data_IF_782783211339
#
_entry.id   IF_782783211339
#
_cell.length_a   1.000
_cell.length_b   1.000
_cell.length_c   1.000
_cell.angle_alpha   90.00
_cell.angle_beta   90.00
_cell.angle_gamma   90.00
#
_symmetry.space_group_name_H-M   'P 1'
#
loop_
_entity.id
_entity.type
_entity.pdbx_description
1 polymer ?
#
# COMPACT_ATOMS: atom_id res chain seq x y z
N UNK A 1 -14.02 33.69 -1.31
CA UNK A 1 -13.87 32.90 -2.18
C UNK A 1 -12.52 32.24 -3.03
N UNK A 2 -11.40 32.98 -3.03
CA UNK A 2 -10.16 32.90 -3.72
C UNK A 2 -9.39 31.53 -2.39
N UNK A 3 -9.69 31.85 -1.36
CA UNK A 3 -9.11 30.78 -0.45
C UNK A 3 -9.11 29.78 -0.24
N UNK A 4 -10.75 29.26 -0.88
CA UNK A 4 -11.38 27.96 -0.79
C UNK A 4 -11.00 27.59 -2.29
N UNK A 5 -11.13 28.28 -3.36
CA UNK A 5 -10.33 28.07 -4.61
C UNK A 5 -8.99 27.32 -4.75
N UNK A 6 -7.73 28.39 -3.43
CA UNK A 6 -6.83 27.50 -3.52
C UNK A 6 -6.60 26.47 -2.86
N UNK A 7 -7.33 26.50 -1.85
CA UNK A 7 -7.29 25.18 -1.06
C UNK A 7 -7.20 23.46 -1.85
N UNK A 8 -8.85 23.36 -2.66
CA UNK A 8 -9.62 23.02 -2.99
C UNK A 8 -8.64 22.72 -4.47
N UNK A 9 -7.89 23.68 -5.24
CA UNK A 9 -6.72 22.97 -6.18
C UNK A 9 -5.53 21.89 -5.57
N UNK A 10 -5.28 23.23 -4.36
CA UNK A 10 -4.03 21.97 -3.49
C UNK A 10 -4.24 20.69 -3.13
N UNK A 11 -5.71 20.36 -2.66
CA UNK A 11 -6.59 19.15 -2.61
C UNK A 11 -6.02 18.51 -3.78
N UNK A 12 -6.31 19.10 -4.90
CA UNK A 12 -6.47 18.26 -6.53
C UNK A 12 -4.87 17.93 -6.34
N UNK A 13 -4.84 18.82 -6.27
CA UNK A 13 -2.67 18.82 -6.81
C UNK A 13 -2.16 17.06 -5.85
N UNK A 14 -2.37 17.51 -4.56
CA UNK A 14 -1.79 16.36 -3.39
C UNK A 14 -2.52 15.38 -3.73
N UNK A 15 -3.80 15.00 -4.30
CA UNK A 15 -5.04 13.87 -4.69
C UNK A 15 -4.17 13.01 -6.00
N UNK A 16 -3.21 14.00 -6.83
CA UNK A 16 -2.80 13.25 -8.30
C UNK A 16 -1.99 12.77 -7.67
N UNK A 17 -0.70 13.51 -6.97
CA UNK A 17 0.54 13.19 -6.12
C UNK A 17 0.04 11.46 -5.34
N UNK A 18 -0.71 11.69 -4.83
CA UNK A 18 -0.86 10.43 -4.06
C UNK A 18 -1.78 9.42 -4.72
N UNK A 19 -2.30 9.43 -5.98
CA UNK A 19 -2.56 8.54 -7.43
C UNK A 19 -1.46 7.68 -7.74
N UNK A 20 -0.35 8.64 -8.25
CA UNK A 20 0.72 8.72 -8.68
C UNK A 20 1.74 7.66 -7.72
N UNK A 21 2.12 7.79 -6.48
CA UNK A 21 2.39 7.14 -5.14
C UNK A 21 1.75 5.58 -5.08
N UNK A 22 0.20 5.72 -4.99
CA UNK A 22 -0.02 4.22 -5.06
C UNK A 22 -0.31 3.46 -5.70
N UNK A 23 0.02 3.81 -7.61
CA UNK A 23 0.37 3.10 -8.59
C UNK A 23 1.80 2.38 -8.42
N UNK A 24 2.73 3.24 -8.15
CA UNK A 24 4.35 2.89 -7.44
C UNK A 24 4.08 1.90 -6.60
N UNK A 25 3.40 2.06 -5.57
CA UNK A 25 2.76 1.17 -4.39
C UNK A 25 2.42 -0.34 -5.49
N UNK A 26 1.29 -0.44 -5.93
CA UNK A 26 0.79 -1.44 -6.49
C UNK A 26 1.99 -2.24 -7.22
N UNK A 27 2.94 -1.41 -8.21
CA UNK A 27 4.03 -2.09 -8.58
C UNK A 27 4.43 -2.88 -8.05
N UNK A 28 5.42 -2.40 -6.61
CA UNK A 28 6.36 -2.64 -6.11
C UNK A 28 6.02 -4.00 -5.59
N UNK A 29 4.51 -4.16 -5.13
CA UNK A 29 4.05 -5.28 -4.36
C UNK A 29 3.86 -6.60 -5.87
N UNK A 30 2.94 -6.02 -7.07
CA UNK A 30 3.17 -7.12 -8.25
C UNK A 30 4.60 -7.34 -8.61
N UNK A 31 5.72 -6.98 -8.05
CA UNK A 31 7.28 -7.64 -8.29
C UNK A 31 7.21 -9.48 -7.59
N UNK A 32 8.16 -10.09 -8.35
CA UNK A 32 8.19 -11.53 -7.30
C UNK A 32 9.18 -11.36 -5.59
N UNK A 33 9.93 -10.67 -5.96
CA UNK A 33 10.55 -9.90 -4.71
C UNK A 33 10.17 -8.38 -4.61
N UNK A 34 9.78 -8.21 -3.23
CA UNK A 34 9.33 -6.72 -2.44
C UNK A 34 10.88 -6.32 -1.99
N UNK A 35 10.93 -4.97 -2.60
CA UNK A 35 12.39 -4.35 -1.72
C UNK A 35 11.60 -3.89 -0.82
N UNK A 36 11.94 -4.03 0.28
CA UNK A 36 10.96 -3.42 1.77
C UNK A 36 11.44 -1.86 1.95
N UNK A 37 12.95 -1.35 1.60
CA UNK A 37 13.44 -0.35 1.50
C UNK A 37 12.69 0.80 0.77
N UNK A 38 12.27 -0.01 -0.61
CA UNK A 38 11.53 1.21 -1.73
C UNK A 38 9.75 1.36 -1.46
N UNK A 39 9.71 -0.31 -0.76
CA UNK A 39 8.16 -0.09 -0.48
C UNK A 39 8.12 0.87 1.22
N UNK A 40 8.92 1.09 1.90
CA UNK A 40 8.85 1.32 3.17
C UNK A 40 8.65 3.06 2.43
N UNK A 41 9.86 3.53 1.53
CA UNK A 41 10.19 5.05 1.40
C UNK A 41 8.86 5.44 0.72
N UNK A 42 8.21 4.55 -0.14
CA UNK A 42 6.60 4.73 -0.76
C UNK A 42 5.46 4.98 0.15
N UNK A 43 5.35 3.92 1.39
CA UNK A 43 4.87 3.77 2.19
C UNK A 43 4.68 5.67 3.39
N UNK A 44 5.94 6.16 3.86
CA UNK A 44 6.47 7.10 4.34
C UNK A 44 5.56 8.12 3.96
N UNK A 45 6.06 8.63 2.43
CA UNK A 45 5.55 9.31 1.18
C UNK A 45 4.10 9.59 1.64
N UNK A 46 3.15 8.90 1.20
CA UNK A 46 1.58 8.33 1.36
C UNK A 46 1.51 8.95 2.74
N UNK A 47 1.87 8.42 3.38
CA UNK A 47 1.42 9.24 4.76
C UNK A 47 1.78 10.64 5.17
N UNK A 48 2.94 11.41 4.54
CA UNK A 48 2.76 12.58 4.45
C UNK A 48 2.15 13.31 3.86
N UNK A 49 1.70 12.55 2.59
CA UNK A 49 0.75 13.02 1.47
C UNK A 49 -0.88 13.01 2.03
N UNK A 50 -1.23 11.83 2.40
CA UNK A 50 -2.56 11.96 3.04
C UNK A 50 -2.60 13.32 4.42
N UNK A 51 -1.30 12.95 5.93
CA UNK A 51 -1.60 13.99 6.28
C UNK A 51 -1.75 15.55 5.92
N UNK A 52 -0.92 15.86 4.80
CA UNK A 52 -1.14 17.19 3.79
C UNK A 52 -3.08 17.42 3.66
N UNK A 53 -2.98 16.10 2.71
CA UNK A 53 -4.80 15.96 2.56
C UNK A 53 -5.82 16.58 3.45
N UNK A 54 -5.18 15.98 4.97
CA UNK A 54 -6.30 16.02 6.37
C UNK A 54 -6.04 17.68 6.53
N UNK A 55 -4.74 18.18 6.42
CA UNK A 55 -4.58 19.72 6.78
C UNK A 55 -5.76 20.17 5.87
N UNK A 56 -5.54 20.19 4.43
CA UNK A 56 -6.06 20.89 3.51
C UNK A 56 -7.45 21.11 3.62
N UNK A 57 -8.26 19.41 4.14
CA UNK A 57 -9.55 19.71 4.45
C UNK A 57 -10.21 19.99 5.56
N UNK A 58 -9.11 20.43 6.50
CA UNK A 58 -9.98 20.75 7.84
C UNK A 58 -9.61 22.63 7.55
N UNK A 59 -8.95 22.92 6.54
CA UNK A 59 -8.38 24.31 6.21
C UNK A 59 -10.36 24.22 5.48
N UNK A 60 -10.48 23.54 4.41
CA UNK A 60 -12.01 23.99 3.35
C UNK A 60 -12.74 23.95 4.76
N UNK A 61 -12.95 23.07 5.95
CA UNK A 61 -14.12 23.16 6.35
C UNK A 61 -14.29 24.11 7.12
N UNK A 62 -13.16 24.73 7.76
CA UNK A 62 -12.74 26.28 8.30
C UNK A 62 -13.35 27.06 7.54
N UNK A 63 -13.06 27.23 6.28
CA UNK A 63 -13.42 28.40 5.01
C UNK A 63 -14.59 27.87 5.18
N UNK A 64 -15.51 27.03 4.84
CA UNK A 64 -16.92 26.66 4.21
C UNK A 64 -17.72 26.98 5.63
N UNK A 65 -17.27 26.86 6.79
CA UNK A 65 -17.84 27.73 7.90
C UNK A 65 -18.22 29.29 7.83
N UNK A 66 -17.02 29.63 7.44
CA UNK A 66 -16.86 31.20 7.59
C UNK A 66 -17.96 31.77 6.26
N UNK A 67 -18.00 31.46 4.68
CA UNK A 67 -18.42 31.49 4.12
C UNK A 67 -20.05 31.53 4.01
N UNK A 68 -20.28 29.95 4.93
CA UNK A 68 -21.87 29.82 5.49
C UNK A 68 -22.06 28.76 3.62
N UNK A 69 -21.18 28.19 3.45
CA UNK A 69 -21.04 27.41 2.07
C UNK A 69 -20.98 25.76 2.47
N UNK A 70 -21.23 25.00 1.60
CA UNK A 70 -21.48 23.38 2.15
C UNK A 70 -21.28 22.93 0.44
N UNK A 71 -20.25 21.76 0.88
CA UNK A 71 -19.83 21.19 -0.30
C UNK A 71 -21.64 20.16 -0.68
N UNK A 72 -22.04 19.93 -2.23
CA UNK A 72 -20.79 19.65 -2.88
C UNK A 72 -21.13 20.93 -4.04
N UNK A 73 -21.41 22.57 -3.04
CA UNK A 73 -21.51 23.49 -3.39
C UNK A 73 -22.40 24.40 -4.48
N UNK A 74 -23.82 23.29 -4.49
CA UNK A 74 -24.64 23.86 -5.74
C UNK A 74 -24.91 24.96 -6.03
N UNK A 75 -24.57 25.62 -5.67
CA UNK A 75 -24.55 27.57 -6.08
C UNK A 75 -23.44 27.91 -6.83
N UNK A 76 -21.95 27.11 -6.91
CA UNK A 76 -20.98 27.19 -7.74
C UNK A 76 -20.64 26.36 -8.30
N UNK A 77 -21.05 26.16 -9.99
CA UNK A 77 -20.77 25.22 -10.92
C UNK A 77 -19.12 24.96 -10.91
N UNK A 78 -18.20 26.07 -10.67
CA UNK A 78 -16.68 25.71 -10.70
C UNK A 78 -16.24 25.03 -9.68
N UNK A 79 -17.15 24.90 -8.25
CA UNK A 79 -16.60 24.47 -7.15
C UNK A 79 -17.04 23.56 -7.20
N UNK A 80 -18.26 22.95 -7.34
CA UNK A 80 -19.26 21.83 -7.47
C UNK A 80 -18.13 20.90 -8.61
N UNK A 81 -17.60 20.99 -9.66
CA UNK A 81 -16.59 20.42 -10.60
C UNK A 81 -15.16 19.81 -9.81
N UNK A 82 -14.84 20.65 -9.30
CA UNK A 82 -13.21 20.78 -8.53
C UNK A 82 -13.82 19.81 -7.67
N UNK A 83 -14.93 19.51 -6.48
CA UNK A 83 -15.26 18.90 -5.69
C UNK A 83 -15.58 17.27 -5.91
N UNK A 84 -16.11 17.32 -7.14
CA UNK A 84 -16.89 16.77 -7.94
C UNK A 84 -15.25 15.31 -8.65
N UNK A 85 -14.45 16.15 -8.80
CA UNK A 85 -12.94 15.68 -9.84
C UNK A 85 -12.33 14.96 -8.20
N UNK A 86 -12.31 15.57 -7.10
CA UNK A 86 -11.48 15.44 -5.89
C UNK A 86 -12.06 13.70 -5.19
N UNK A 87 -14.02 14.03 -5.44
CA UNK A 87 -14.01 12.76 -4.67
C UNK A 87 -14.35 11.90 -5.90
N UNK A 88 -13.80 11.90 -6.95
CA UNK A 88 -13.64 10.88 -7.75
C UNK A 88 -12.42 9.68 -7.86
N UNK A 89 -11.50 10.91 -7.30
CA UNK A 89 -10.23 10.68 -6.80
C UNK A 89 -10.04 10.39 -5.59
N UNK A 90 -10.76 10.60 -4.98
CA UNK A 90 -10.54 9.94 -3.46
C UNK A 90 -11.25 8.08 -3.06
N UNK A 91 -12.10 8.07 -4.35
CA UNK A 91 -12.63 6.87 -4.52
C UNK A 91 -11.85 6.18 -5.43
N UNK A 92 -10.73 6.43 -6.20
CA UNK A 92 -10.23 5.51 -6.93
C UNK A 92 -9.22 5.36 -6.00
N UNK A 93 -8.20 6.40 -4.89
CA UNK A 93 -7.75 5.95 -4.46
C UNK A 93 -7.65 4.95 -3.63
N UNK A 94 -9.06 4.80 -3.03
CA UNK A 94 -9.23 3.78 -2.26
C UNK A 94 -9.44 2.09 -2.91
N UNK A 95 -9.98 2.41 -4.04
CA UNK A 95 -9.72 0.93 -4.62
C UNK A 95 -8.60 0.71 -5.04
N UNK A 96 -7.37 1.53 -4.92
CA UNK A 96 -5.88 1.18 -5.33
C UNK A 96 -5.64 0.42 -3.57
N UNK A 97 -5.99 1.35 -2.91
CA UNK A 97 -5.31 0.97 -1.23
C UNK A 97 -6.01 -0.57 -1.13
N UNK A 98 -7.76 -1.11 -1.32
CA UNK A 98 -8.04 -1.94 -1.45
C UNK A 98 -7.31 -3.45 -2.35
N UNK A 99 -6.86 -2.84 -3.03
CA UNK A 99 -6.03 -3.82 -4.08
C UNK A 99 -4.63 -4.34 -3.30
N UNK A 100 -4.20 -3.05 -3.02
CA UNK A 100 -3.10 -3.37 -2.03
C UNK A 100 -2.59 -3.86 -1.29
N UNK A 101 -3.80 -3.80 -0.33
CA UNK A 101 -4.30 -4.58 1.19
C UNK A 101 -4.00 -6.23 0.44
N UNK A 102 -4.97 -6.50 -0.19
CA UNK A 102 -5.32 -7.97 -1.34
C UNK A 102 -3.72 -8.47 -1.66
N UNK A 103 -3.10 -7.62 -2.12
CA UNK A 103 -1.62 -8.07 -2.49
C UNK A 103 -0.85 -8.14 -1.58
N UNK A 104 -0.50 -7.13 -0.58
CA UNK A 104 0.14 -7.99 0.90
C UNK A 104 -0.17 -8.96 1.70
N UNK A 105 -1.47 -9.22 1.74
CA UNK A 105 -2.50 -10.47 2.75
C UNK A 105 -2.04 -11.60 1.63
N UNK A 106 -1.80 -11.67 0.16
CA UNK A 106 -1.44 -12.72 -0.05
C UNK A 106 0.10 -12.85 0.10
N UNK A 107 0.78 -11.92 -0.22
CA UNK A 107 3.06 -11.52 0.53
C UNK A 107 2.66 -12.35 1.58
N UNK A 108 1.67 -12.19 2.61
CA UNK A 108 2.08 -12.27 4.18
C UNK A 108 1.86 -13.84 4.26
N UNK A 109 0.48 -14.51 3.55
CA UNK A 109 0.08 -15.59 3.40
C UNK A 109 1.39 -16.75 2.72
N UNK A 110 1.97 -16.20 1.82
CA UNK A 110 2.95 -17.26 0.88
C UNK A 110 4.12 -17.12 1.89
N UNK A 111 4.35 -15.95 2.75
CA UNK A 111 6.11 -15.98 3.64
C UNK A 111 5.17 -17.09 4.92
N UNK A 112 4.08 -16.71 5.43
CA UNK A 112 3.88 -18.09 6.62
C UNK A 112 3.70 -19.38 5.95
N UNK A 113 3.39 -19.42 5.07
CA UNK A 113 3.07 -20.91 3.89
C UNK A 113 5.03 -21.42 4.30
N UNK A 114 5.92 -20.70 3.61
CA UNK A 114 7.14 -21.22 3.16
C UNK A 114 8.03 -20.82 4.67
N UNK A 115 7.38 -20.00 6.01
CA UNK A 115 7.94 -20.16 7.31
C UNK A 115 7.64 -21.78 7.83
N UNK A 116 6.38 -21.90 7.51
CA UNK A 116 5.77 -23.59 8.07
C UNK A 116 6.27 -24.55 7.07
N UNK A 117 6.96 -24.57 6.54
CA UNK A 117 7.61 -25.54 5.32
C UNK A 117 9.19 -25.62 5.82
N UNK A 118 9.94 -24.48 6.07
CA UNK A 118 11.13 -24.36 6.85
C UNK A 118 11.32 -24.90 8.16
N UNK A 119 10.43 -24.97 8.87
CA UNK A 119 10.39 -25.34 9.77
C UNK A 119 9.84 -26.41 10.11
N UNK A 120 8.89 -27.05 9.42
CA UNK A 120 8.57 -28.85 9.01
C UNK A 120 9.78 -29.33 9.07
N UNK A 121 10.24 -28.47 7.84
CA UNK A 121 11.72 -29.34 7.06
C UNK A 121 12.98 -29.11 8.53
N UNK A 122 13.35 -28.62 9.28
CA UNK A 122 14.18 -28.24 10.30
C UNK A 122 14.25 -29.16 11.16
N UNK A 123 12.38 -29.54 11.53
CA UNK A 123 11.89 -30.72 12.54
C UNK A 123 12.51 -32.04 11.85
N UNK A 124 12.52 -31.75 10.40
CA UNK A 124 12.92 -33.31 10.05
C UNK A 124 14.22 -33.40 9.56
N UNK A 125 15.30 -32.53 10.05
CA UNK A 125 16.65 -32.53 9.30
C UNK A 125 17.19 -33.00 11.39
N UNK A 126 16.75 -33.54 12.08
CA UNK A 126 17.31 -34.15 13.31
C UNK A 126 17.72 -35.48 12.54
N UNK A 127 18.71 -35.10 11.59
CA UNK A 127 19.13 -37.07 11.04
C UNK A 127 20.53 -36.24 11.82
N UNK A 128 21.29 -36.78 12.64
CA UNK A 128 22.43 -36.77 13.47
C UNK A 128 22.39 -36.50 15.42
N UNK A 129 21.91 -37.81 16.04
CA UNK A 129 21.90 -37.72 17.19
C UNK A 129 23.06 -37.90 17.62
N UNK A 130 23.64 -36.98 18.29
CA UNK A 130 25.37 -37.09 19.55
C UNK A 130 25.67 -38.75 19.66
N UNK A 131 24.77 -39.70 19.61
CA UNK A 131 25.30 -40.96 19.46
C UNK A 131 25.72 -41.66 18.63
N UNK A 132 25.51 -41.49 17.33
CA UNK A 132 26.30 -42.51 16.10
C UNK A 132 25.92 -43.47 15.57
N UNK A 133 24.69 -43.91 16.06
CA UNK A 133 23.93 -45.05 15.26
C UNK A 133 22.80 -44.16 14.15
N UNK A 134 23.54 -44.60 13.22
CA UNK A 134 23.33 -44.48 11.26
C UNK A 134 22.60 -46.02 11.03
N UNK A 135 21.20 -46.11 11.08
CA UNK A 135 20.45 -47.11 10.14
C UNK A 135 20.10 -46.41 8.84
N UNK A 136 20.62 -47.32 7.96
CA UNK A 136 21.29 -47.51 6.81
C UNK A 136 19.42 -47.62 5.99
N UNK A 137 19.01 -47.27 5.09
CA UNK A 137 18.21 -47.28 3.79
C UNK A 137 17.64 -46.69 2.69
N UNK A 138 18.73 -46.91 1.94
CA UNK A 138 19.24 -47.11 0.51
C UNK A 138 18.73 -45.67 -0.37
N UNK A 139 19.50 -45.25 -1.00
CA UNK A 139 19.55 -44.60 -2.43
C UNK A 139 18.13 -44.12 -3.15
N UNK A 140 18.56 -43.10 -3.49
CA UNK A 140 17.79 -41.95 -4.61
C UNK A 140 18.66 -40.97 -5.05
N UNK A 141 18.86 -40.60 -5.95
CA UNK A 141 20.43 -39.60 -6.96
C UNK A 141 19.59 -38.63 -6.17
N UNK A 142 19.76 -37.59 -5.65
CA UNK A 142 20.16 -36.21 -5.97
C UNK A 142 20.65 -35.63 -7.00
N UNK A 143 20.02 -34.92 -8.03
CA UNK A 143 20.96 -34.15 -9.06
C UNK A 143 21.22 -32.93 -8.48
N UNK A 144 22.49 -32.64 -8.56
CA UNK A 144 23.06 -30.87 -8.13
C UNK A 144 22.62 -30.01 -9.53
N UNK A 145 21.84 -29.10 -9.50
CA UNK A 145 22.38 -28.09 -10.58
C UNK A 145 23.06 -26.91 -9.65
N UNK A 146 24.02 -26.88 -10.15
CA UNK A 146 24.68 -25.28 -9.59
C UNK A 146 24.65 -24.38 -10.38
N UNK A 147 23.85 -22.54 -9.95
CA UNK A 147 24.23 -21.64 -10.29
C UNK A 147 24.16 -20.60 -9.53
#
# INVERSE_FOLDING_TARGET
MENLRSILTKIEDTMVELEAILAEEMNQLRRPQINPVSLQIVADTKSRLLSTISYYDELRRQEELRLNLEAPYYQNAAFSRSWKNITERVTSANQYNQNIYSLLDIHMQKINNLKTIVNKAENGTALYSQDGQSRAGRSGKVYNFSI
#
